data_IF_830952481522
#
_entry.id   IF_830952481522
#
_cell.length_a   1.000
_cell.length_b   1.000
_cell.length_c   1.000
_cell.angle_alpha   90.00
_cell.angle_beta   90.00
_cell.angle_gamma   90.00
#
_symmetry.space_group_name_H-M   'P 1'
#
loop_
_entity.id
_entity.type
_entity.pdbx_description
1 polymer ?
#
# COMPACT_ATOMS: atom_id res chain seq x y z
N UNK A 1 -19.88 -15.53 -11.91
CA UNK A 1 -19.43 -15.19 -10.81
C UNK A 1 -20.46 -14.24 -9.98
N UNK A 2 -20.56 -14.75 -8.44
CA UNK A 2 -21.79 -14.29 -7.57
C UNK A 2 -21.20 -12.64 -7.82
N UNK A 3 -22.31 -12.09 -7.37
CA UNK A 3 -22.49 -10.89 -6.38
C UNK A 3 -21.62 -10.68 -4.86
N UNK A 4 -22.07 -11.77 -4.28
CA UNK A 4 -20.80 -11.67 -3.01
C UNK A 4 -19.65 -11.31 -3.25
N UNK A 5 -19.10 -11.98 -4.54
CA UNK A 5 -17.63 -12.26 -4.73
C UNK A 5 -17.61 -11.05 -5.18
N UNK A 6 -18.00 -10.88 -6.20
CA UNK A 6 -17.51 -8.95 -6.48
C UNK A 6 -17.88 -7.92 -5.35
N UNK A 7 -18.53 -7.89 -4.87
CA UNK A 7 -18.70 -6.45 -3.47
C UNK A 7 -17.58 -6.87 -2.39
N UNK A 8 -17.10 -8.53 -2.23
CA UNK A 8 -15.75 -8.34 -1.45
C UNK A 8 -14.39 -7.74 -2.21
N UNK A 9 -14.33 -7.76 -3.73
CA UNK A 9 -13.64 -7.53 -4.07
C UNK A 9 -13.85 -5.73 -4.50
N UNK A 10 -15.08 -5.28 -4.36
CA UNK A 10 -15.20 -3.83 -4.51
C UNK A 10 -15.10 -3.53 -3.11
N UNK A 11 -15.07 -3.99 -2.00
CA UNK A 11 -14.86 -3.91 -0.39
C UNK A 11 -13.57 -3.53 -0.41
N UNK A 12 -12.75 -4.54 -1.25
CA UNK A 12 -11.22 -4.71 -0.73
C UNK A 12 -10.10 -3.83 -1.58
N UNK A 13 -11.02 -3.39 -2.58
CA UNK A 13 -10.60 -2.24 -3.24
C UNK A 13 -10.02 -0.80 -2.35
N UNK A 14 -11.28 -0.20 -1.93
CA UNK A 14 -11.11 0.72 -1.32
C UNK A 14 -10.11 0.62 0.23
N UNK A 15 -9.81 -0.38 0.84
CA UNK A 15 -9.12 -0.64 1.59
C UNK A 15 -7.75 -1.06 1.45
N UNK A 16 -7.32 -2.50 0.80
CA UNK A 16 -5.73 -3.00 0.31
C UNK A 16 -5.74 -1.98 -0.52
N UNK A 17 -6.00 -1.09 -1.82
CA UNK A 17 -6.08 -0.61 -2.54
C UNK A 17 -5.64 0.96 -2.20
N UNK A 18 -6.03 1.38 -1.13
CA UNK A 18 -6.26 2.49 -0.52
C UNK A 18 -4.87 2.45 0.28
N UNK A 19 -4.32 1.68 0.97
CA UNK A 19 -3.21 1.20 1.81
C UNK A 19 -1.50 0.91 0.13
N UNK A 20 -1.87 0.45 -0.51
CA UNK A 20 -0.97 1.00 -1.69
C UNK A 20 -0.62 2.08 -2.06
N UNK A 21 -1.97 2.54 -2.17
CA UNK A 21 -2.19 4.52 -2.65
C UNK A 21 -1.01 5.07 -1.41
N UNK A 22 -1.12 5.07 0.07
CA UNK A 22 -0.90 5.55 1.42
C UNK A 22 0.89 5.29 1.07
N UNK A 23 1.10 3.71 0.69
CA UNK A 23 2.47 3.70 0.78
C UNK A 23 3.23 4.01 -0.42
N UNK A 24 2.52 4.17 -1.55
CA UNK A 24 3.31 5.61 -2.67
C UNK A 24 3.42 6.50 -2.29
N UNK A 25 2.40 7.52 -1.57
CA UNK A 25 2.41 8.79 -1.69
C UNK A 25 3.55 9.15 -0.24
N UNK A 26 3.27 7.91 0.70
CA UNK A 26 4.27 7.94 1.37
C UNK A 26 6.18 8.10 1.44
N UNK A 27 6.08 7.20 -0.20
CA UNK A 27 7.46 6.78 -0.25
C UNK A 27 7.72 8.13 -1.40
N UNK A 28 7.23 8.94 -2.03
CA UNK A 28 7.17 9.65 -3.03
C UNK A 28 7.61 11.28 -1.68
N UNK A 29 6.57 11.06 -0.51
CA UNK A 29 6.91 12.51 0.41
C UNK A 29 8.42 12.35 0.78
N UNK A 30 8.94 10.59 0.88
CA UNK A 30 10.05 10.21 1.96
C UNK A 30 11.18 10.73 0.42
N UNK A 31 11.23 10.55 -0.41
CA UNK A 31 12.17 10.57 -1.27
C UNK A 31 12.18 12.31 -1.80
N UNK A 32 11.37 13.01 -1.69
CA UNK A 32 11.41 14.53 -1.74
C UNK A 32 11.69 15.31 -0.13
N UNK A 33 11.69 14.26 0.90
CA UNK A 33 12.25 14.97 2.60
C UNK A 33 10.92 15.83 2.36
N UNK A 34 9.56 15.40 2.20
CA UNK A 34 8.34 15.83 2.93
C UNK A 34 7.55 15.48 3.72
N UNK A 35 8.13 14.04 4.29
CA UNK A 35 7.49 12.93 5.18
C UNK A 35 6.84 13.97 6.36
N UNK A 36 7.70 14.50 7.06
CA UNK A 36 7.18 14.95 8.22
C UNK A 36 5.98 16.01 8.26
N UNK A 37 6.39 16.96 7.36
CA UNK A 37 5.27 17.89 6.92
C UNK A 37 3.83 17.30 6.62
N UNK A 38 3.91 16.19 5.30
CA UNK A 38 2.85 15.70 5.34
C UNK A 38 2.25 15.01 6.18
N UNK A 39 2.68 14.14 7.40
CA UNK A 39 2.14 13.58 8.40
C UNK A 39 1.53 14.50 9.54
N UNK A 40 2.07 16.03 9.46
CA UNK A 40 1.36 16.98 9.92
C UNK A 40 0.16 17.69 9.29
N UNK A 41 0.39 17.64 8.56
CA UNK A 41 -1.08 17.97 7.76
C UNK A 41 -1.94 16.72 7.61
N UNK A 42 -1.57 15.71 7.64
CA UNK A 42 -2.61 14.72 7.59
C UNK A 42 -3.36 14.08 9.34
N UNK A 43 -2.75 15.08 10.28
CA UNK A 43 -2.91 14.45 11.71
C UNK A 43 -4.24 15.55 11.89
N UNK A 44 -3.68 17.19 11.11
CA UNK A 44 -4.63 18.09 11.12
C UNK A 44 -6.16 17.76 10.64
N UNK A 45 -5.70 17.19 9.30
CA UNK A 45 -7.04 17.25 8.58
C UNK A 45 -7.74 16.43 7.66
N UNK A 46 -7.27 14.98 7.66
CA UNK A 46 -7.36 13.55 7.14
C UNK A 46 -6.68 12.71 8.41
N UNK A 47 -7.96 12.66 9.70
CA UNK A 47 -7.51 11.48 10.16
C UNK A 47 -7.53 10.00 9.95
N UNK A 48 -8.04 9.50 8.96
CA UNK A 48 -7.92 8.34 7.86
C UNK A 48 -6.79 7.79 7.29
N UNK A 49 -6.16 8.83 6.41
CA UNK A 49 -4.98 8.89 5.95
C UNK A 49 -3.81 8.60 7.20
N UNK A 50 -3.86 9.47 7.95
CA UNK A 50 -2.84 9.49 9.06
C UNK A 50 -2.75 8.02 9.77
N UNK A 51 -4.03 7.44 10.05
CA UNK A 51 -3.94 6.29 10.76
C UNK A 51 -3.33 5.24 9.79
N UNK A 52 -3.93 5.22 8.51
CA UNK A 52 -3.37 3.98 7.54
C UNK A 52 -1.80 4.64 7.13
N UNK A 53 -1.66 5.88 7.46
CA UNK A 53 0.03 5.90 7.44
C UNK A 53 0.65 5.45 8.42
N UNK A 54 -0.05 5.85 9.67
CA UNK A 54 1.06 5.38 10.89
C UNK A 54 0.24 3.65 11.31
N UNK A 55 -0.54 3.05 11.04
CA UNK A 55 -1.28 1.96 11.24
C UNK A 55 -0.82 0.50 10.33
N UNK A 56 -0.93 1.10 9.05
CA UNK A 56 -0.89 0.11 8.02
C UNK A 56 0.37 -0.02 7.20
N UNK A 57 0.41 1.18 7.03
CA UNK A 57 2.38 1.63 5.67
C UNK A 57 3.64 0.65 6.20
N UNK A 58 3.23 0.41 7.43
CA UNK A 58 4.64 -0.06 7.96
C UNK A 58 4.96 -1.50 7.75
N UNK A 59 3.45 -2.07 7.65
CA UNK A 59 3.77 -3.81 7.37
C UNK A 59 3.44 -4.32 6.52
N UNK A 60 2.58 -3.56 5.43
CA UNK A 60 2.00 -3.94 4.04
C UNK A 60 3.22 -4.65 3.41
N UNK A 61 4.51 -4.87 3.60
CA UNK A 61 5.12 -5.48 2.98
C UNK A 61 5.08 -7.03 3.35
N UNK A 62 4.72 -7.82 4.64
CA UNK A 62 4.50 -8.48 5.10
C UNK A 62 3.29 -9.12 4.27
N UNK A 63 2.65 -8.77 3.77
CA UNK A 63 1.32 -9.24 3.36
C UNK A 63 1.15 -8.64 1.74
N UNK A 64 2.37 -8.23 1.21
CA UNK A 64 2.27 -7.87 0.06
C UNK A 64 1.83 -9.24 -1.36
N UNK A 65 2.99 -10.22 -1.24
CA UNK A 65 2.73 -10.96 -1.78
C UNK A 65 1.62 -11.65 -2.21
N UNK A 66 0.68 -11.32 -1.23
CA UNK A 66 -0.94 -11.98 -1.13
C UNK A 66 -1.76 -10.97 -1.72
N UNK A 67 -1.46 -9.22 -1.42
CA UNK A 67 -2.56 -8.34 -1.75
C UNK A 67 -1.99 -8.04 -3.73
N UNK A 68 -1.16 -7.85 -3.62
CA UNK A 68 -0.20 -7.63 -5.32
C UNK A 68 -1.61 -8.42 -6.07
N UNK A 69 -1.42 -10.03 -5.86
CA UNK A 69 -2.28 -10.66 -6.89
C UNK A 69 -4.16 -10.47 -6.66
N UNK A 70 -4.70 -9.85 -5.86
CA UNK A 70 -5.95 -9.30 -5.54
C UNK A 70 -6.00 -8.09 -5.83
N UNK A 71 -4.76 -6.88 -6.18
CA UNK A 71 -5.16 -5.89 -7.35
C UNK A 71 -5.53 -6.01 -8.46
N UNK A 72 -5.07 -7.18 -9.10
CA UNK A 72 -4.75 -7.68 -10.62
C UNK A 72 -6.10 -7.96 -10.52
N UNK A 73 -7.07 -8.86 -9.60
CA UNK A 73 -8.39 -8.94 -9.69
C UNK A 73 -9.08 -8.07 -9.78
N UNK A 74 -9.56 -7.22 -8.61
CA UNK A 74 -10.01 -6.02 -8.88
C UNK A 74 -9.69 -4.96 -9.96
N UNK A 75 -8.67 -5.24 -10.27
CA UNK A 75 -8.25 -4.50 -11.60
C UNK A 75 -9.00 -4.98 -12.74
N UNK A 76 -9.37 -6.43 -12.88
CA UNK A 76 -10.27 -6.87 -14.62
C UNK A 76 -11.23 -6.77 -13.61
N UNK A 77 -12.11 -6.66 -12.46
CA UNK A 77 -13.28 -6.63 -12.05
C UNK A 77 -13.62 -4.99 -12.78
N UNK A 78 -12.93 -3.48 -12.47
CA UNK A 78 -13.37 -2.74 -12.63
C UNK A 78 -13.34 -2.57 -13.76
N UNK A 79 -12.08 -2.92 -15.03
CA UNK A 79 -12.58 -3.48 -16.62
C UNK A 79 -13.90 -3.81 -16.70
N UNK A 80 -14.27 -5.06 -16.31
CA UNK A 80 -15.35 -5.36 -16.91
C UNK A 80 -16.61 -4.51 -16.73
N UNK A 81 -16.80 -3.89 -15.90
CA UNK A 81 -17.58 -2.85 -15.62
C UNK A 81 -17.43 -1.64 -16.57
N UNK A 82 -15.91 -1.65 -17.35
CA UNK A 82 -15.89 -0.16 -18.33
C UNK A 82 -15.59 1.03 -17.09
N UNK A 83 -14.42 0.33 -16.08
CA UNK A 83 -13.97 1.89 -15.73
C UNK A 83 -12.46 1.26 -15.48
N UNK A 84 -11.94 2.35 -15.11
CA UNK A 84 -10.18 2.61 -15.44
C UNK A 84 -9.70 1.19 -14.27
N UNK A 85 -8.84 0.08 -14.91
CA UNK A 85 -8.09 -0.57 -14.09
C UNK A 85 -6.98 0.27 -13.44
N UNK A 86 -6.85 1.38 -13.88
CA UNK A 86 -5.32 1.76 -13.77
C UNK A 86 -5.04 1.92 -12.31
N UNK A 87 -6.08 2.55 -11.43
CA UNK A 87 -5.58 2.22 -9.63
C UNK A 87 -5.60 1.28 -9.68
N UNK A 88 -5.69 -0.01 -9.63
CA UNK A 88 -5.58 -1.13 -9.20
C UNK A 88 -4.34 -1.85 -10.06
N UNK A 89 -3.82 -1.26 -10.88
CA UNK A 89 -2.82 -1.87 -11.76
C UNK A 89 -1.87 -1.62 -11.24
N UNK A 90 -1.71 0.61 -10.71
CA UNK A 90 -1.19 1.05 -10.23
C UNK A 90 -0.85 -0.02 -8.58
N UNK A 91 -1.88 -0.02 -8.17
CA UNK A 91 -1.55 -0.97 -6.94
C UNK A 91 -0.84 -2.34 -6.34
N UNK A 92 -1.17 -2.84 -7.67
CA UNK A 92 -0.48 -4.03 -7.71
C UNK A 92 1.21 -4.00 -8.08
N UNK A 93 1.69 -2.66 -8.65
CA UNK A 93 2.79 -2.61 -8.96
C UNK A 93 3.68 -2.06 -7.30
N UNK A 94 2.96 -1.16 -6.56
CA UNK A 94 3.60 -0.89 -5.43
C UNK A 94 3.17 -2.46 -4.85
N UNK A 95 2.82 -3.27 -4.23
CA UNK A 95 2.54 -4.15 -3.56
C UNK A 95 3.95 -5.41 -4.22
N UNK A 96 3.90 -5.31 -5.55
CA UNK A 96 5.27 -5.83 -6.40
C UNK A 96 7.03 -5.61 -5.79
N UNK A 97 6.51 -4.48 -5.40
CA UNK A 97 8.20 -3.50 -4.91
C UNK A 97 7.92 -4.17 -3.66
N UNK A 98 6.98 -3.96 -2.65
CA UNK A 98 6.95 -4.23 -1.45
C UNK A 98 7.36 -6.03 -1.04
N UNK A 99 6.79 -6.32 -2.02
CA UNK A 99 7.07 -7.73 -1.49
C UNK A 99 8.60 -8.69 -1.79
N UNK A 100 9.84 -7.54 -2.33
CA UNK A 100 10.86 -8.05 -2.45
C UNK A 100 11.54 -7.20 -1.59
N UNK A 101 11.18 -6.48 -0.79
CA UNK A 101 11.78 -5.98 0.43
C UNK A 101 12.21 -6.81 1.83
N UNK A 102 13.20 -6.15 2.25
CA UNK A 102 13.71 -6.95 3.58
C UNK A 102 12.40 -7.61 4.45
N UNK A 103 11.54 -6.38 4.58
CA UNK A 103 10.59 -6.38 5.58
C UNK A 103 9.18 -7.45 5.28
N UNK A 104 9.49 -8.15 3.74
CA UNK A 104 8.73 -8.99 3.66
C UNK A 104 8.24 -10.28 4.30
N UNK A 105 9.76 -10.07 5.00
CA UNK A 105 10.01 -11.58 5.69
C UNK A 105 9.25 -11.64 6.71
N UNK A 106 8.61 -10.48 7.58
CA UNK A 106 8.10 -10.46 8.89
C UNK A 106 6.53 -10.54 8.56
N UNK A 107 5.80 -11.06 9.39
CA UNK A 107 4.20 -11.02 9.33
C UNK A 107 3.68 -10.84 10.95
N UNK A 108 2.37 -10.44 10.48
CA UNK A 108 1.24 -9.66 11.46
C UNK A 108 1.51 -10.08 12.89
N UNK A 109 2.40 -10.96 13.35
CA UNK A 109 2.69 -11.77 14.29
C UNK A 109 3.92 -10.83 14.77
N UNK A 110 5.20 -10.61 13.78
CA UNK A 110 6.50 -10.56 14.12
C UNK A 110 7.17 -8.83 13.89
N UNK A 111 5.94 -8.12 13.04
CA UNK A 111 6.80 -6.89 12.48
C UNK A 111 6.82 -6.29 13.47
N UNK A 112 7.79 -5.32 13.41
CA UNK A 112 8.22 -4.60 14.75
C UNK A 112 7.20 -3.01 14.64
N UNK A 113 6.04 -3.07 15.73
CA UNK A 113 5.39 -2.23 15.98
C UNK A 113 5.50 -0.79 16.64
N UNK A 114 6.99 -0.81 16.50
CA UNK A 114 7.93 0.45 17.29
C UNK A 114 8.60 1.36 16.20
N UNK A 115 8.66 0.29 15.25
CA UNK A 115 9.31 0.80 13.78
C UNK A 115 9.03 2.24 12.82
N UNK A 116 9.12 3.22 13.16
CA UNK A 116 8.22 4.63 12.79
C UNK A 116 8.20 4.07 11.03
N UNK A 117 7.37 4.63 10.78
CA UNK A 117 6.94 4.40 9.19
C UNK A 117 8.33 5.46 8.37
N UNK A 118 9.05 5.87 8.71
CA UNK A 118 9.71 6.64 7.38
C UNK A 118 10.42 5.51 7.60
N UNK A 119 10.92 4.75 8.38
CA UNK A 119 11.97 3.69 8.49
C UNK A 119 11.55 2.72 7.58
N UNK A 120 10.60 2.30 7.49
CA UNK A 120 9.68 0.97 6.90
C UNK A 120 9.54 2.22 5.25
N UNK A 121 9.59 3.33 4.98
CA UNK A 121 9.33 3.84 3.60
C UNK A 121 11.05 4.26 3.01
N UNK A 122 12.02 4.20 3.57
CA UNK A 122 13.16 4.35 3.13
C UNK A 122 14.00 2.65 2.43
N UNK A 123 13.17 1.72 3.46
CA UNK A 123 13.51 0.19 3.13
C UNK A 123 12.77 -0.15 1.50
N UNK A 124 11.43 0.42 1.59
CA UNK A 124 10.60 0.22 0.32
C UNK A 124 11.56 1.14 -0.99
N UNK A 125 12.06 2.21 -0.50
CA UNK A 125 12.73 3.39 -1.67
C UNK A 125 13.68 2.25 -1.50
N UNK A 126 14.47 2.05 -0.87
CA UNK A 126 15.87 1.23 -1.33
C UNK A 126 15.91 0.15 -2.17
N UNK A 127 14.78 -0.91 -2.23
CA UNK A 127 14.31 -1.66 -2.82
C UNK A 127 14.10 -1.69 -4.41
N UNK A 128 13.47 -0.39 -4.58
CA UNK A 128 13.12 0.36 -5.59
C UNK A 128 13.88 0.45 -6.19
N UNK A 129 15.08 1.03 -6.05
CA UNK A 129 16.24 1.54 -6.49
C UNK A 129 16.81 0.87 -7.00
N UNK A 130 17.18 -0.38 -5.94
CA UNK A 130 17.80 -1.57 -6.88
C UNK A 130 17.14 -2.48 -7.97
N UNK A 131 15.96 -2.26 -8.26
CA UNK A 131 15.32 -2.69 -9.34
C UNK A 131 15.53 -2.09 -10.65
N UNK A 132 16.40 -0.54 -10.25
CA UNK A 132 16.84 -0.64 -11.63
C UNK A 132 15.90 0.55 -12.39
#
# INVERSE_FOLDING_TARGET
IGQASTLKMLFASLTKGSWAMMAAVGMAAERYKLLPALLNELEGNNQHAYAGMQNWVGFLAADAHRFGPEMDEIAATLASAGVTPKFHEGAAWVYDVLKDTPLAAETRATWDRSRPVQKSLKVYLDTLDKRG
#
